data_IF_349965643620
#
_entry.id   IF_349965643620
#
_cell.length_a   1.000
_cell.length_b   1.000
_cell.length_c   1.000
_cell.angle_alpha   90.00
_cell.angle_beta   90.00
_cell.angle_gamma   90.00
#
_symmetry.space_group_name_H-M   'P 1'
#
loop_
_entity.id
_entity.type
_entity.pdbx_description
1 polymer ?
#
# COMPACT_ATOMS: atom_id res chain seq x y z
N UNK A 1 33.88 35.43 8.24
CA UNK A 1 32.29 35.56 8.70
C UNK A 1 31.47 35.34 7.54
N UNK A 2 31.20 35.90 6.77
CA UNK A 2 30.27 35.64 5.23
C UNK A 2 30.20 34.44 4.70
N UNK A 3 31.30 33.38 4.19
CA UNK A 3 31.40 32.56 3.72
C UNK A 3 30.53 31.14 4.36
N UNK A 4 31.11 31.16 5.54
CA UNK A 4 30.56 29.98 6.42
C UNK A 4 28.81 29.68 6.27
N UNK A 5 28.62 30.91 6.40
CA UNK A 5 26.88 30.59 6.69
C UNK A 5 26.07 30.13 5.09
N UNK A 6 27.18 30.86 3.95
CA UNK A 6 26.52 30.23 2.60
C UNK A 6 26.73 28.97 2.47
N UNK A 7 27.69 27.91 2.53
CA UNK A 7 28.11 26.95 2.47
C UNK A 7 26.77 25.91 3.50
N UNK A 8 26.69 26.48 4.78
CA UNK A 8 25.31 25.88 5.95
C UNK A 8 24.13 25.53 5.13
N UNK A 9 23.26 26.57 4.32
CA UNK A 9 22.06 26.93 3.62
C UNK A 9 22.39 26.25 2.61
N UNK A 10 23.36 25.65 1.60
CA UNK A 10 23.25 24.77 0.37
C UNK A 10 23.16 23.51 1.06
N UNK A 11 23.74 22.99 1.82
CA UNK A 11 23.68 21.53 2.37
C UNK A 11 22.27 21.23 2.89
N UNK A 12 21.57 22.28 3.57
CA UNK A 12 20.20 22.04 4.05
C UNK A 12 19.06 21.80 3.13
N UNK A 13 19.52 22.44 1.96
CA UNK A 13 18.34 22.03 0.45
C UNK A 13 18.65 20.88 -0.06
N UNK A 14 19.49 20.12 -0.01
CA UNK A 14 19.93 18.84 -0.94
C UNK A 14 19.45 17.63 0.09
N UNK A 15 18.96 18.07 1.73
CA UNK A 15 18.29 16.90 2.27
C UNK A 15 16.90 16.77 1.76
N UNK A 16 15.97 17.77 1.75
CA UNK A 16 14.42 17.70 1.54
C UNK A 16 14.14 16.65 -0.12
N UNK A 17 15.25 16.30 -0.62
CA UNK A 17 15.40 15.78 -2.06
C UNK A 17 15.05 14.91 -2.40
N UNK A 18 15.12 14.01 -1.22
CA UNK A 18 15.40 12.46 -1.30
C UNK A 18 15.08 11.23 -0.91
N UNK A 19 13.70 11.94 -0.32
CA UNK A 19 12.79 10.61 0.67
C UNK A 19 11.26 10.76 -0.08
N UNK A 20 10.98 11.34 -1.27
CA UNK A 20 9.95 10.90 -2.08
C UNK A 20 10.49 10.30 -3.44
N UNK A 21 10.58 8.57 -3.19
CA UNK A 21 10.62 7.81 -3.97
C UNK A 21 9.43 7.89 -4.45
N UNK A 22 8.75 8.48 -6.56
CA UNK A 22 7.64 7.86 -6.79
C UNK A 22 7.83 6.63 -6.70
N UNK A 23 6.92 5.81 -5.73
CA UNK A 23 6.43 4.70 -5.69
C UNK A 23 5.86 4.56 -7.50
N UNK A 24 6.16 4.20 -8.94
CA UNK A 24 5.06 4.18 -10.00
C UNK A 24 3.74 4.10 -9.35
N UNK A 25 2.76 4.84 -9.23
CA UNK A 25 1.47 4.29 -8.83
C UNK A 25 1.31 3.37 -10.43
N UNK A 26 1.00 1.73 -10.38
CA UNK A 26 0.64 1.20 -10.93
C UNK A 26 -0.41 1.59 -11.82
N UNK A 27 -0.21 2.08 -12.74
CA UNK A 27 -1.24 2.63 -13.60
C UNK A 27 -2.35 1.63 -14.31
N UNK A 28 -2.98 0.68 -13.62
CA UNK A 28 -3.85 -0.29 -14.47
C UNK A 28 -4.20 0.91 -15.15
N UNK A 29 -3.82 0.37 -16.65
CA UNK A 29 -4.31 0.16 -17.67
C UNK A 29 -6.25 0.14 -17.88
N UNK A 30 -6.76 0.58 -18.45
CA UNK A 30 -7.83 -0.08 -19.26
C UNK A 30 -9.51 -0.92 -18.05
N UNK A 31 -9.72 0.06 -17.19
CA UNK A 31 -11.46 0.02 -17.00
C UNK A 31 -11.85 0.29 -18.49
N UNK A 32 -12.19 0.16 -19.45
CA UNK A 32 -12.68 0.53 -20.31
C UNK A 32 -13.93 -0.73 -20.92
N UNK A 33 -14.14 -1.50 -20.22
CA UNK A 33 -15.37 -2.06 -20.31
C UNK A 33 -16.21 -2.60 -19.29
N UNK A 34 -17.41 -2.16 -19.10
CA UNK A 34 -18.27 -2.37 -17.92
C UNK A 34 -19.08 -3.55 -17.95
N UNK A 35 -18.57 -4.58 -18.78
CA UNK A 35 -19.21 -5.63 -18.93
C UNK A 35 -18.09 -6.87 -19.05
N UNK A 36 -17.14 -6.86 -17.92
CA UNK A 36 -15.98 -8.28 -17.74
C UNK A 36 -15.68 -7.38 -16.08
N UNK A 37 -16.57 -8.81 -15.49
CA UNK A 37 -16.52 -8.66 -13.96
C UNK A 37 -14.95 -9.15 -14.10
N UNK A 38 -13.61 -8.57 -13.95
CA UNK A 38 -12.34 -8.68 -13.49
C UNK A 38 -11.89 -9.40 -12.04
N UNK A 39 -11.61 -10.36 -11.40
CA UNK A 39 -11.32 -10.08 -10.15
C UNK A 39 -9.89 -10.38 -10.37
N UNK A 40 -8.98 -9.40 -9.47
CA UNK A 40 -7.91 -9.95 -9.34
C UNK A 40 -6.99 -10.02 -7.81
N UNK A 41 -6.50 -11.25 -7.83
CA UNK A 41 -6.09 -11.80 -6.33
C UNK A 41 -4.50 -11.55 -6.14
N UNK A 42 -4.13 -11.10 -5.22
CA UNK A 42 -2.75 -10.83 -4.84
C UNK A 42 -2.55 -11.50 -3.36
N UNK A 43 -1.64 -12.21 -3.58
CA UNK A 43 -0.71 -12.95 -1.74
C UNK A 43 0.01 -11.48 -1.35
N UNK A 44 0.47 -11.12 -2.05
CA UNK A 44 1.22 -9.54 -1.18
C UNK A 44 0.30 -8.16 -0.51
N UNK A 45 -0.38 -8.17 -0.33
CA UNK A 45 -1.17 -7.33 0.23
C UNK A 45 -0.79 -6.31 1.17
N UNK A 46 -0.47 -5.18 0.92
CA UNK A 46 0.27 -4.32 1.48
C UNK A 46 -0.44 -3.00 1.13
N UNK A 47 -0.10 -2.26 2.01
CA UNK A 47 -0.46 -0.59 2.06
C UNK A 47 0.32 0.13 3.07
N UNK A 48 0.56 1.53 2.85
CA UNK A 48 1.03 2.54 3.83
C UNK A 48 0.10 3.33 4.99
N UNK A 49 0.04 2.80 5.78
CA UNK A 49 -0.64 3.86 6.70
C UNK A 49 0.15 4.82 7.54
N UNK A 50 -0.47 5.50 8.55
CA UNK A 50 0.11 5.90 10.02
C UNK A 50 -0.83 5.13 10.74
N UNK A 51 0.30 4.62 11.85
CA UNK A 51 -0.32 4.02 13.13
C UNK A 51 0.54 5.02 14.25
N UNK A 52 -0.10 5.84 15.15
CA UNK A 52 0.61 6.35 16.22
C UNK A 52 1.97 6.95 15.97
N UNK A 53 1.40 8.06 14.86
CA UNK A 53 2.48 8.98 14.38
C UNK A 53 3.33 8.24 13.43
N UNK A 54 3.63 7.17 13.42
CA UNK A 54 4.71 6.47 12.47
C UNK A 54 4.16 5.44 11.02
N UNK A 55 4.69 5.93 10.00
CA UNK A 55 4.12 5.35 8.86
C UNK A 55 4.55 4.23 9.01
N UNK A 56 3.74 3.62 8.29
CA UNK A 56 3.69 1.58 8.70
C UNK A 56 3.33 1.23 7.28
N UNK A 57 3.86 0.00 6.89
CA UNK A 57 3.49 -0.57 5.71
C UNK A 57 3.08 -1.92 6.45
N UNK A 58 1.75 -2.06 6.76
CA UNK A 58 0.72 -3.16 6.84
C UNK A 58 0.60 -4.42 5.92
N UNK A 59 0.85 -5.14 5.92
CA UNK A 59 0.98 -6.55 5.34
C UNK A 59 0.05 -7.61 5.78
N UNK A 60 -0.67 -8.09 4.72
CA UNK A 60 -1.62 -8.63 5.16
C UNK A 60 -1.50 -9.99 5.52
N UNK A 61 -0.54 -10.75 4.81
CA UNK A 61 0.02 -11.60 5.51
C UNK A 61 1.16 -11.74 6.37
N UNK A 62 1.40 -10.66 7.17
CA UNK A 62 2.22 -11.28 8.37
C UNK A 62 1.60 -11.39 9.70
N UNK A 63 2.48 -11.90 10.77
CA UNK A 63 2.27 -11.74 12.04
C UNK A 63 1.57 -13.50 12.26
N UNK A 64 1.34 -13.92 12.78
CA UNK A 64 1.22 -15.04 13.44
C UNK A 64 -0.93 -15.83 13.34
N UNK A 65 -1.46 -14.30 13.18
CA UNK A 65 -3.09 -15.03 13.03
C UNK A 65 -3.46 -14.30 11.80
N UNK A 66 -2.89 -14.95 10.88
CA UNK A 66 -3.20 -14.13 9.75
C UNK A 66 -4.64 -14.75 9.63
N UNK A 67 -5.36 -15.77 9.36
CA UNK A 67 -6.56 -16.52 9.62
C UNK A 67 -7.71 -15.69 10.09
N UNK A 68 -7.58 -14.72 11.21
CA UNK A 68 -8.46 -13.98 12.02
C UNK A 68 -8.36 -12.68 11.33
N UNK A 69 -7.27 -12.43 10.50
CA UNK A 69 -7.09 -10.81 10.36
C UNK A 69 -7.12 -10.76 9.05
N UNK A 70 -6.95 -11.69 8.04
CA UNK A 70 -7.08 -11.85 6.59
C UNK A 70 -8.09 -10.75 6.44
N UNK A 71 -9.26 -10.93 6.08
CA UNK A 71 -10.90 -10.24 5.87
C UNK A 71 -10.39 -8.93 6.27
N UNK A 72 -10.50 -8.26 7.52
CA UNK A 72 -9.69 -6.85 7.34
C UNK A 72 -9.25 -6.38 6.90
N UNK A 73 -8.15 -6.82 6.65
CA UNK A 73 -7.05 -6.26 5.90
C UNK A 73 -6.98 -6.50 4.81
N UNK A 74 -7.52 -7.06 4.04
CA UNK A 74 -8.23 -7.27 2.62
C UNK A 74 -9.06 -6.15 2.35
N UNK A 75 -10.02 -6.15 3.46
CA UNK A 75 -11.18 -4.95 3.25
C UNK A 75 -10.49 -3.41 2.92
N UNK A 76 -9.52 -3.29 4.29
CA UNK A 76 -8.47 -2.16 3.93
C UNK A 76 -7.47 -1.73 2.76
N UNK A 77 -7.33 -2.92 2.70
CA UNK A 77 -6.50 -3.03 1.38
C UNK A 77 -7.32 -2.71 0.04
N UNK A 78 -8.73 -3.15 0.59
CA UNK A 78 -9.41 -2.54 -0.99
C UNK A 78 -9.66 -1.02 -0.66
N UNK A 79 -10.22 -0.45 0.44
CA UNK A 79 -10.44 0.95 0.81
C UNK A 79 -9.02 2.10 -0.21
N UNK A 80 -7.78 1.14 0.42
CA UNK A 80 -6.53 2.00 -0.26
C UNK A 80 -6.71 1.86 -1.20
N UNK A 81 -6.57 1.10 -2.30
CA UNK A 81 -7.28 1.38 -3.48
C UNK A 81 -8.01 1.62 -4.41
N UNK A 82 -9.03 2.54 -3.40
CA UNK A 82 -10.22 3.09 -4.10
C UNK A 82 -11.52 2.44 -4.36
N UNK A 83 -11.56 1.31 -3.29
CA UNK A 83 -12.57 0.22 -3.27
C UNK A 83 -13.26 0.50 -2.26
N UNK A 84 -14.60 -0.47 -2.71
CA UNK A 84 -16.11 -0.05 -1.47
C UNK A 84 -15.19 -1.69 -0.76
N UNK A 85 -15.40 -1.83 0.53
CA UNK A 85 -14.90 -2.91 1.57
C UNK A 85 -16.04 -4.51 0.85
N UNK A 86 -16.79 -4.15 0.33
CA UNK A 86 -17.89 -5.46 -0.10
C UNK A 86 -17.17 -5.69 -0.96
N UNK A 87 -16.40 -5.08 -1.65
CA UNK A 87 -15.67 -5.30 -3.31
C UNK A 87 -14.50 -6.41 -2.84
N UNK A 88 -14.24 -6.85 -1.77
CA UNK A 88 -12.85 -7.36 -1.10
C UNK A 88 -13.36 -8.74 -1.03
N UNK A 89 -12.55 -10.16 -1.04
CA UNK A 89 -13.14 -11.03 -0.65
C UNK A 89 -11.16 -11.69 -0.18
N UNK A 90 -11.62 -12.25 1.01
CA UNK A 90 -9.96 -13.01 1.50
C UNK A 90 -10.05 -14.33 2.02
N UNK A 91 -9.02 -14.58 1.84
CA UNK A 91 -8.91 -16.59 2.15
C UNK A 91 -7.58 -16.75 2.47
N UNK A 92 -7.88 -17.59 3.60
CA UNK A 92 -6.44 -17.47 4.66
C UNK A 92 -5.96 -19.09 3.38
N UNK A 93 -4.44 -18.76 3.13
CA UNK A 93 -4.13 -19.89 2.55
C UNK A 93 -3.15 -20.91 3.34
N UNK A 94 -3.12 -22.00 3.03
CA UNK A 94 -2.59 -23.55 4.21
C UNK A 94 -1.11 -22.87 4.21
N UNK A 95 -0.57 -21.87 3.58
CA UNK A 95 0.96 -21.59 4.04
C UNK A 95 1.26 -20.63 4.66
N UNK A 96 -0.18 -20.23 5.46
CA UNK A 96 -0.50 -18.96 6.09
C UNK A 96 -0.23 -17.48 5.54
N UNK A 97 -0.33 -17.55 4.72
CA UNK A 97 -0.74 -16.30 3.62
C UNK A 97 -2.25 -15.88 2.79
N UNK A 98 -1.94 -14.74 3.09
CA UNK A 98 -3.44 -14.01 3.01
C UNK A 98 -3.66 -13.67 1.81
N UNK A 99 -4.76 -14.22 1.18
CA UNK A 99 -4.97 -14.00 -0.59
C UNK A 99 -6.26 -12.99 -0.40
N UNK A 100 -5.59 -11.94 -0.89
CA UNK A 100 -6.81 -10.52 -0.95
C UNK A 100 -7.19 -10.88 -2.95
N UNK A 101 -8.24 -10.91 -2.55
CA UNK A 101 -9.27 -10.31 -4.36
C UNK A 101 -9.91 -9.52 -4.24
N UNK A 102 -10.03 -8.41 -5.38
CA UNK A 102 -10.88 -7.48 -5.71
C UNK A 102 -11.29 -7.46 -6.68
N UNK A 103 -12.59 -6.43 -7.06
CA UNK A 103 -12.92 -6.24 -8.25
C UNK A 103 -11.94 -5.29 -8.94
N UNK A 104 -11.71 -5.52 -10.24
CA UNK A 104 -11.14 -4.33 -11.11
C UNK A 104 -11.97 -3.67 -11.52
#
# INVERSE_FOLDING_TARGET
MRSIAVVAVTICIISTARAQLPLPYFERPDMINANTRCIACTRSAAFRTNIDGQDTIAQCSSGNDVKDRCQGCCEVYAIYNGRQKAEAASFPSKDGSCICCMTC
#
